data_IF_066563379567
#
_entry.id   IF_066563379567
#
_cell.length_a   1.000
_cell.length_b   1.000
_cell.length_c   1.000
_cell.angle_alpha   90.00
_cell.angle_beta   90.00
_cell.angle_gamma   90.00
#
_symmetry.space_group_name_H-M   'P 1'
#
loop_
_entity.id
_entity.type
_entity.pdbx_description
1 polymer ?
#
# COMPACT_ATOMS: atom_id res chain seq x y z
N UNK A 1 0.01 14.36 57.81
CA UNK A 1 0.98 13.66 56.96
C UNK A 1 -0.14 12.57 56.24
N UNK A 2 0.12 13.10 54.47
CA UNK A 2 -0.44 12.03 53.47
C UNK A 2 0.20 11.26 53.12
N UNK A 3 -0.33 10.24 53.43
CA UNK A 3 0.61 8.65 52.58
C UNK A 3 -0.37 9.12 51.84
N UNK A 4 0.15 9.53 50.34
CA UNK A 4 -0.59 9.24 49.33
C UNK A 4 0.26 7.58 48.74
N UNK A 5 -0.66 6.74 48.83
CA UNK A 5 0.24 5.48 48.57
C UNK A 5 0.58 4.93 47.29
N UNK A 6 1.77 4.14 47.49
CA UNK A 6 3.03 3.97 46.02
C UNK A 6 2.11 3.52 44.70
N UNK A 7 0.91 2.62 45.47
CA UNK A 7 -0.17 1.97 44.56
C UNK A 7 -0.88 3.23 43.43
N UNK A 8 -1.06 4.03 44.06
CA UNK A 8 -1.84 5.37 43.57
C UNK A 8 -1.20 5.69 42.67
N UNK A 9 0.37 6.31 42.47
CA UNK A 9 1.10 6.77 41.94
C UNK A 9 1.50 5.56 40.69
N UNK A 10 1.54 4.01 40.78
CA UNK A 10 1.60 2.84 40.07
C UNK A 10 0.63 3.25 39.09
N UNK A 11 -0.58 2.82 39.31
CA UNK A 11 -1.82 2.98 38.51
C UNK A 11 -2.09 4.39 37.69
N UNK A 12 -1.68 5.57 38.03
CA UNK A 12 -1.18 6.91 37.42
C UNK A 12 -0.45 6.38 35.83
N UNK A 13 0.76 6.22 36.23
CA UNK A 13 1.92 5.90 35.47
C UNK A 13 1.50 4.89 34.38
N UNK A 14 0.86 3.83 34.66
CA UNK A 14 0.60 2.64 33.75
C UNK A 14 -0.60 3.30 33.25
N UNK A 15 -1.52 3.85 33.31
CA UNK A 15 -2.78 4.35 32.86
C UNK A 15 -1.77 5.36 31.55
N UNK A 16 -1.11 6.30 31.99
CA UNK A 16 -0.62 7.55 31.39
C UNK A 16 0.19 6.96 29.74
N UNK A 17 0.65 5.84 30.24
CA UNK A 17 1.80 5.08 29.14
C UNK A 17 0.97 4.21 28.09
N UNK A 18 -0.43 3.49 28.73
CA UNK A 18 -1.00 3.04 27.79
C UNK A 18 -2.10 4.45 27.08
N UNK A 19 -2.34 5.52 27.39
CA UNK A 19 -2.93 6.48 26.30
C UNK A 19 -2.03 6.56 25.22
N UNK A 20 -1.07 7.11 26.07
CA UNK A 20 0.19 7.82 24.98
C UNK A 20 0.30 6.53 23.62
N UNK A 21 0.72 5.18 24.07
CA UNK A 21 0.90 4.60 22.96
C UNK A 21 -0.91 4.32 22.35
N UNK A 22 -1.73 4.41 22.78
CA UNK A 22 -2.82 4.52 21.92
C UNK A 22 -3.09 5.91 20.84
N UNK A 23 -2.11 6.29 21.39
CA UNK A 23 -2.56 8.28 20.99
C UNK A 23 -1.26 8.37 19.26
N UNK A 24 -0.02 7.27 19.56
CA UNK A 24 1.02 7.30 19.09
C UNK A 24 0.60 6.31 17.64
N UNK A 25 0.13 5.39 18.28
CA UNK A 25 -1.25 4.51 17.00
C UNK A 25 -1.66 4.81 16.34
N UNK A 26 -2.39 5.80 16.93
CA UNK A 26 -3.65 6.53 15.90
C UNK A 26 -3.34 7.37 14.97
N UNK A 27 -1.54 8.55 14.98
CA UNK A 27 -1.13 8.84 14.29
C UNK A 27 -0.60 7.86 13.04
N UNK A 28 -0.34 7.04 13.28
CA UNK A 28 0.37 6.17 12.33
C UNK A 28 -1.11 5.03 11.52
N UNK A 29 -1.88 5.31 11.66
CA UNK A 29 -3.59 4.38 10.97
C UNK A 29 -4.42 5.63 10.62
N UNK A 30 -5.17 5.64 9.33
CA UNK A 30 -6.57 6.18 9.62
C UNK A 30 -7.44 5.25 10.50
N UNK A 31 -8.40 5.86 10.67
CA UNK A 31 -9.62 5.16 11.42
C UNK A 31 -9.99 3.86 10.30
N UNK A 32 -10.40 3.88 8.97
CA UNK A 32 -10.48 2.60 8.36
C UNK A 32 -9.12 1.71 8.39
N UNK A 33 -8.28 1.78 9.48
CA UNK A 33 -6.98 1.19 9.47
C UNK A 33 -5.91 1.13 8.74
N UNK A 34 -5.59 2.15 7.33
CA UNK A 34 -4.91 2.62 6.55
C UNK A 34 -3.64 2.98 7.05
N UNK A 35 -2.63 2.42 6.78
CA UNK A 35 -1.20 2.92 7.00
C UNK A 35 -1.29 4.82 6.56
N UNK A 36 -0.89 5.47 7.29
CA UNK A 36 -1.11 7.12 7.28
C UNK A 36 0.10 7.77 7.24
N UNK A 37 1.05 7.22 7.82
CA UNK A 37 2.40 7.89 7.90
C UNK A 37 3.24 7.02 8.18
N UNK A 38 4.89 7.23 7.83
CA UNK A 38 6.19 6.29 8.01
C UNK A 38 5.57 5.16 6.89
N UNK A 39 5.47 5.38 5.53
CA UNK A 39 4.92 3.72 4.88
C UNK A 39 6.52 3.43 4.45
N UNK A 40 7.48 3.68 4.82
CA UNK A 40 8.93 2.97 4.69
C UNK A 40 9.42 2.42 6.04
N UNK A 41 8.67 1.17 6.62
CA UNK A 41 8.88 0.82 7.88
C UNK A 41 8.71 -0.48 7.16
N UNK A 42 8.64 -1.41 8.81
CA UNK A 42 8.69 -2.43 8.83
C UNK A 42 7.05 -2.81 8.48
N UNK A 43 6.57 -4.21 7.46
CA UNK A 43 5.81 -4.43 7.44
C UNK A 43 5.48 -5.58 8.04
N UNK A 44 3.49 -5.83 8.24
CA UNK A 44 3.48 -7.34 8.77
C UNK A 44 3.86 -8.32 7.72
N UNK A 45 4.06 -9.59 8.80
CA UNK A 45 3.94 -10.72 7.26
C UNK A 45 2.98 -11.31 7.38
N UNK A 46 1.78 -10.62 7.33
CA UNK A 46 0.56 -11.22 6.44
C UNK A 46 -0.78 -10.39 6.20
N UNK A 47 -1.23 -10.04 5.60
CA UNK A 47 -2.40 -9.15 4.95
C UNK A 47 -3.86 -9.91 5.17
N UNK A 48 -5.08 -9.55 5.91
CA UNK A 48 -6.46 -9.30 6.25
C UNK A 48 -6.95 -10.06 5.28
N UNK A 49 -6.84 -9.38 3.67
CA UNK A 49 -7.17 -8.96 2.80
C UNK A 49 -6.89 -9.64 1.39
N UNK A 50 -5.45 -10.46 1.53
CA UNK A 50 -4.70 -10.90 0.16
C UNK A 50 -3.52 -11.73 0.98
N UNK A 51 -3.15 -12.42 -0.17
CA UNK A 51 -2.75 -13.79 -0.21
C UNK A 51 -0.86 -12.76 -0.21
N UNK A 52 0.29 -13.25 0.78
CA UNK A 52 1.16 -11.99 0.64
C UNK A 52 1.80 -13.63 0.03
N UNK A 53 2.35 -13.01 -1.06
CA UNK A 53 3.43 -13.74 -2.15
C UNK A 53 5.34 -13.51 -2.23
N UNK A 54 5.59 -14.43 -2.27
CA UNK A 54 7.45 -14.50 -2.99
C UNK A 54 7.64 -14.61 -4.16
N UNK A 55 8.69 -13.88 -4.57
CA UNK A 55 8.90 -13.64 -5.81
C UNK A 55 8.60 -15.27 -6.96
N UNK A 56 9.14 -16.34 -6.30
CA UNK A 56 9.27 -17.29 -6.85
C UNK A 56 7.64 -18.18 -7.10
N UNK A 57 6.16 -17.37 -5.87
CA UNK A 57 5.07 -17.68 -6.03
C UNK A 57 4.29 -16.86 -6.72
N UNK A 58 4.39 -15.49 -7.17
CA UNK A 58 4.36 -14.72 -7.94
C UNK A 58 4.59 -15.45 -9.61
N UNK A 59 6.17 -16.15 -9.81
CA UNK A 59 6.78 -16.22 -11.08
C UNK A 59 5.74 -17.78 -11.51
N UNK A 60 4.81 -18.45 -10.45
CA UNK A 60 4.07 -19.62 -10.60
C UNK A 60 2.48 -18.68 -11.44
N UNK A 61 2.28 -17.85 -10.31
CA UNK A 61 0.93 -16.96 -10.53
C UNK A 61 0.95 -16.50 -12.24
N UNK A 62 2.26 -15.92 -12.29
CA UNK A 62 2.38 -15.48 -14.03
C UNK A 62 1.80 -16.65 -14.97
N UNK A 63 2.20 -17.77 -14.66
CA UNK A 63 1.90 -18.61 -15.62
C UNK A 63 0.70 -19.34 -15.44
N UNK A 64 -0.20 -18.30 -14.97
CA UNK A 64 -1.50 -18.85 -14.61
C UNK A 64 -2.76 -18.42 -15.93
N UNK A 65 -3.84 -18.81 -16.42
CA UNK A 65 -4.99 -18.05 -16.99
C UNK A 65 -6.23 -17.47 -16.34
N UNK A 66 -6.65 -17.13 -16.60
CA UNK A 66 -6.04 -15.64 -16.50
C UNK A 66 -4.87 -15.05 -16.00
N UNK A 67 -4.08 -14.91 -16.04
CA UNK A 67 -2.17 -14.27 -15.53
C UNK A 67 -2.93 -12.58 -14.63
N UNK A 68 -2.51 -12.68 -13.36
CA UNK A 68 -3.16 -11.80 -12.52
C UNK A 68 -2.36 -10.00 -13.18
N UNK A 69 -3.01 -9.14 -13.02
CA UNK A 69 -2.74 -7.82 -13.28
C UNK A 69 -1.73 -7.33 -12.17
N UNK A 70 -0.45 -6.48 -12.58
CA UNK A 70 0.47 -6.13 -11.72
C UNK A 70 0.29 -5.27 -11.32
N UNK A 71 0.37 -4.33 -10.05
CA UNK A 71 -0.11 -3.14 -9.67
C UNK A 71 0.67 -2.62 -9.11
N UNK A 72 1.67 -1.37 -9.48
CA UNK A 72 2.47 -0.70 -8.65
C UNK A 72 1.97 0.16 -7.92
N UNK A 73 2.00 0.50 -6.78
CA UNK A 73 1.70 1.70 -5.72
C UNK A 73 2.55 2.40 -5.17
N UNK A 74 3.30 2.49 -5.84
CA UNK A 74 4.34 3.59 -5.23
C UNK A 74 4.37 4.93 -5.71
N UNK A 75 4.50 5.78 -4.10
CA UNK A 75 4.00 6.80 -4.30
C UNK A 75 4.80 7.81 -5.80
N UNK A 76 4.31 8.97 -6.04
CA UNK A 76 4.67 9.79 -7.11
C UNK A 76 4.16 11.09 -6.59
N UNK A 77 4.60 11.64 -6.04
CA UNK A 77 4.28 12.80 -5.47
C UNK A 77 3.26 13.96 -7.11
N UNK A 78 2.40 14.62 -7.05
CA UNK A 78 1.98 15.27 -7.77
C UNK A 78 1.91 16.74 -7.65
N UNK A 79 2.59 16.94 -8.59
CA UNK A 79 2.50 19.11 -8.38
C UNK A 79 2.52 19.78 -9.71
N UNK A 80 1.78 20.61 -9.78
CA UNK A 80 1.84 21.81 -10.68
C UNK A 80 1.48 20.58 -12.32
N UNK A 81 0.00 20.24 -12.16
CA UNK A 81 -0.07 19.36 -13.09
C UNK A 81 0.36 17.91 -13.37
N UNK A 82 1.51 17.56 -12.62
CA UNK A 82 2.51 16.50 -13.22
C UNK A 82 2.54 15.63 -12.19
N UNK A 83 3.25 14.45 -12.14
CA UNK A 83 4.11 13.70 -11.62
C UNK A 83 5.66 14.36 -11.53
N UNK A 84 6.12 14.36 -10.09
CA UNK A 84 7.27 15.03 -9.79
C UNK A 84 8.42 14.18 -9.65
N UNK A 85 8.22 12.09 -9.37
CA UNK A 85 9.41 12.01 -8.77
C UNK A 85 10.75 12.00 -9.28
N UNK A 86 11.97 12.54 -9.01
CA UNK A 86 12.85 12.83 -9.90
C UNK A 86 13.82 11.98 -10.26
N UNK A 87 13.65 11.00 -9.62
CA UNK A 87 14.21 9.72 -10.54
C UNK A 87 13.01 8.82 -11.39
N UNK A 88 14.54 7.90 -12.57
CA UNK A 88 13.26 7.08 -13.17
C UNK A 88 12.78 5.76 -12.43
N UNK A 89 12.05 5.78 -12.07
CA UNK A 89 11.18 4.47 -11.42
C UNK A 89 11.52 3.52 -12.45
N UNK A 90 11.41 1.92 -11.77
CA UNK A 90 11.11 0.76 -12.47
C UNK A 90 10.24 0.23 -11.90
N UNK A 91 10.06 -0.51 -12.60
CA UNK A 91 8.71 -1.93 -11.97
C UNK A 91 8.95 -3.16 -12.73
N UNK A 92 7.71 -4.34 -12.23
CA UNK A 92 7.81 -5.36 -12.61
C UNK A 92 7.58 -5.10 -14.01
N UNK A 93 7.75 -5.80 -15.05
CA UNK A 93 7.39 -5.86 -16.73
C UNK A 93 6.07 -6.18 -16.51
N UNK A 94 5.55 -5.24 -17.13
CA UNK A 94 3.75 -5.00 -17.45
C UNK A 94 2.83 -4.98 -16.83
N UNK A 95 3.59 -4.25 -15.47
CA UNK A 95 2.83 -3.69 -14.50
C UNK A 95 2.11 -2.32 -15.13
N UNK A 96 0.94 -2.34 -13.97
CA UNK A 96 0.80 -0.63 -14.50
C UNK A 96 1.00 0.05 -12.85
N UNK A 97 1.41 1.61 -12.92
CA UNK A 97 2.28 1.76 -12.11
C UNK A 97 0.59 3.16 -11.71
N UNK A 98 -0.24 2.27 -10.46
CA UNK A 98 -1.06 3.23 -10.14
C UNK A 98 -0.46 4.22 -8.52
N UNK A 99 -0.05 5.22 -9.29
CA UNK A 99 0.97 6.27 -8.22
C UNK A 99 0.01 7.12 -7.42
N UNK A 100 0.56 6.82 -5.92
CA UNK A 100 -0.48 7.16 -5.07
C UNK A 100 -1.43 6.35 -4.34
N UNK A 101 -2.08 5.40 -5.35
CA UNK A 101 -3.00 4.50 -4.40
C UNK A 101 -3.25 3.98 -3.26
N UNK A 102 -2.05 3.83 -3.04
CA UNK A 102 -1.65 3.28 -1.51
C UNK A 102 -0.96 4.23 -0.53
N UNK A 103 -1.58 5.44 -0.94
CA UNK A 103 -1.91 6.47 0.09
C UNK A 103 -2.97 6.30 1.53
N UNK A 104 -2.86 6.21 2.45
CA UNK A 104 -3.63 6.61 3.74
C UNK A 104 -4.68 7.12 3.46
N UNK A 105 -4.93 7.72 3.18
CA UNK A 105 -6.12 8.90 2.82
C UNK A 105 -6.46 9.40 1.39
N UNK A 106 -7.25 9.48 0.59
CA UNK A 106 -7.18 9.59 -0.71
C UNK A 106 -8.45 10.75 -0.73
N UNK A 107 -8.26 11.79 -1.63
CA UNK A 107 -9.24 12.72 -1.79
C UNK A 107 -10.44 12.09 -3.01
N UNK A 108 -11.40 12.40 -3.25
CA UNK A 108 -12.17 11.23 -4.29
C UNK A 108 -11.92 11.38 -5.57
N UNK A 109 -11.34 12.29 -6.05
CA UNK A 109 -10.14 12.25 -7.47
C UNK A 109 -9.36 11.66 -7.48
N UNK A 110 -8.56 10.82 -6.25
CA UNK A 110 -7.50 10.34 -6.60
C UNK A 110 -8.03 8.99 -6.34
N UNK A 111 -9.27 8.45 -5.32
CA UNK A 111 -9.69 7.62 -5.30
C UNK A 111 -10.52 7.21 -6.65
N UNK A 112 -10.80 7.76 -7.59
CA UNK A 112 -11.74 7.40 -8.84
C UNK A 112 -10.65 6.83 -9.26
N UNK A 113 -9.00 7.91 -9.59
CA UNK A 113 -8.10 7.75 -10.45
C UNK A 113 -7.53 6.06 -10.28
N UNK A 114 -7.42 5.54 -8.98
CA UNK A 114 -7.67 3.95 -8.67
C UNK A 114 -8.00 3.55 -9.03
N UNK A 115 -9.86 3.40 -8.81
CA UNK A 115 -10.97 2.71 -9.06
C UNK A 115 -10.62 2.44 -10.89
N UNK A 116 -10.50 3.61 -11.47
CA UNK A 116 -10.47 3.35 -12.81
C UNK A 116 -9.46 2.79 -13.15
N UNK A 117 -7.90 3.03 -12.80
CA UNK A 117 -7.21 1.93 -13.30
C UNK A 117 -7.38 0.74 -12.90
N UNK A 118 -8.09 0.45 -11.92
CA UNK A 118 -8.25 -0.85 -11.34
C UNK A 118 -9.14 -1.66 -12.98
N UNK A 119 -10.04 -0.86 -12.61
CA UNK A 119 -10.97 -1.28 -13.74
C UNK A 119 -10.16 -1.54 -15.15
N UNK A 120 -9.71 -1.00 -15.56
CA UNK A 120 -8.60 -0.92 -16.93
C UNK A 120 -7.96 -2.74 -17.13
N UNK A 121 -7.40 -2.29 -15.72
CA UNK A 121 -6.58 -3.55 -15.96
C UNK A 121 -7.32 -4.97 -15.28
N UNK A 122 -8.48 -4.96 -15.09
CA UNK A 122 -9.18 -6.21 -14.82
C UNK A 122 -10.85 -6.49 -15.83
N UNK A 123 -10.89 -5.33 -16.64
CA UNK A 123 -11.98 -4.90 -17.55
C UNK A 123 -13.37 -5.64 -16.70
N UNK A 124 -13.49 -4.63 -15.70
CA UNK A 124 -14.16 -4.61 -14.68
C UNK A 124 -14.56 -5.77 -13.50
N UNK A 125 -14.26 -7.11 -14.11
CA UNK A 125 -13.60 -8.45 -13.36
C UNK A 125 -13.74 -8.14 -12.22
N UNK A 126 -13.98 -8.08 -10.72
CA UNK A 126 -13.88 -8.03 -9.56
C UNK A 126 -13.09 -9.50 -9.17
N UNK A 127 -13.77 -10.73 -9.92
CA UNK A 127 -12.79 -11.45 -9.74
C UNK A 127 -11.11 -12.18 -10.76
N UNK A 128 -11.14 -10.71 -11.08
CA UNK A 128 -9.33 -10.98 -11.76
C UNK A 128 -8.43 -11.13 -10.77
N UNK A 129 -7.54 -11.60 -11.32
CA UNK A 129 -6.36 -11.63 -9.80
C UNK A 129 -5.77 -10.65 -9.98
N UNK A 130 -5.50 -9.69 -8.93
CA UNK A 130 -4.01 -8.44 -8.75
C UNK A 130 -3.04 -8.58 -7.57
N UNK A 131 -2.26 -8.17 -8.14
CA UNK A 131 -0.62 -8.31 -7.19
C UNK A 131 -0.46 -6.69 -7.49
N UNK A 132 -0.39 -6.62 -6.27
CA UNK A 132 0.22 -5.19 -5.26
C UNK A 132 1.07 -5.37 -4.81
N UNK A 133 1.65 -4.38 -5.34
CA UNK A 133 3.56 -4.09 -4.88
C UNK A 133 3.89 -2.58 -4.56
N UNK A 134 4.80 -2.68 -3.94
CA UNK A 134 6.14 -1.52 -3.95
C UNK A 134 7.21 -1.61 -3.47
N UNK A 135 7.98 -1.13 -2.75
CA UNK A 135 9.26 -1.78 -2.08
C UNK A 135 9.17 -2.36 -0.83
N UNK A 136 10.36 -3.32 -0.13
CA UNK A 136 10.74 -3.73 0.49
C UNK A 136 10.37 -2.44 1.52
N UNK A 137 9.56 -3.02 2.86
CA UNK A 137 9.40 -1.96 4.47
C UNK A 137 8.32 -1.03 3.27
N UNK A 138 7.52 -1.36 2.72
CA UNK A 138 6.49 -0.41 2.10
C UNK A 138 5.11 -0.92 2.41
N UNK A 139 4.52 0.65 3.05
CA UNK A 139 2.97 -0.04 3.40
C UNK A 139 2.05 0.51 2.09
N UNK A 140 2.67 1.19 1.20
CA UNK A 140 1.99 1.86 -0.08
C UNK A 140 0.87 0.32 -0.85
N UNK A 141 2.01 -0.55 -1.01
CA UNK A 141 1.13 -1.91 -1.75
C UNK A 141 0.26 -2.50 -0.56
N UNK A 142 0.09 -2.66 0.38
CA UNK A 142 -0.39 -3.04 1.64
C UNK A 142 -1.88 -2.14 1.34
N UNK A 143 -1.50 -1.22 1.69
CA UNK A 143 -2.80 -0.41 1.77
C UNK A 143 -3.67 -0.10 0.46
N UNK A 144 -2.80 -0.47 -0.95
CA UNK A 144 -3.83 -0.66 -2.09
C UNK A 144 -5.02 -2.17 -2.53
N UNK A 145 -4.02 -2.98 -1.86
CA UNK A 145 -5.01 -4.10 -2.00
C UNK A 145 -5.81 -4.08 -0.89
N UNK A 146 -5.63 -3.62 0.61
CA UNK A 146 -7.02 -3.21 1.02
C UNK A 146 -8.18 -2.56 0.73
N UNK A 147 -7.49 -1.45 -0.07
CA UNK A 147 -8.28 -0.56 -0.70
C UNK A 147 -9.30 -1.33 -1.78
N UNK A 148 -8.32 -1.84 -2.47
CA UNK A 148 -9.07 -3.03 -3.61
C UNK A 148 -10.04 -4.07 -3.26
N UNK A 149 -9.60 -4.79 -1.69
CA UNK A 149 -10.89 -5.26 -1.06
C UNK A 149 -12.02 -4.57 -0.56
N UNK A 150 -11.87 -3.69 -0.41
CA UNK A 150 -13.21 -2.80 0.07
C UNK A 150 -14.06 -2.08 -1.30
N UNK A 151 -13.90 -2.25 -2.57
CA UNK A 151 -14.15 -2.09 -3.53
C UNK A 151 -14.58 -3.23 -4.08
N UNK A 152 -14.85 -4.65 -3.62
CA UNK A 152 -15.19 -5.73 -3.74
C UNK A 152 -14.32 -6.95 -4.87
N UNK A 153 -13.10 -6.48 -5.21
CA UNK A 153 -12.07 -7.17 -5.80
C UNK A 153 -11.41 -8.56 -4.50
N UNK A 154 -12.00 -9.75 -5.12
CA UNK A 154 -11.33 -10.63 -4.03
C UNK A 154 -10.70 -11.82 -5.04
N UNK A 155 -9.78 -11.34 -5.16
CA UNK A 155 -8.78 -12.33 -5.55
C UNK A 155 -7.33 -11.43 -5.70
N UNK A 156 -7.22 -10.97 -4.12
CA UNK A 156 -5.77 -10.32 -4.35
C UNK A 156 -4.44 -11.22 -3.55
N UNK A 157 -3.42 -10.38 -4.07
CA UNK A 157 -2.10 -11.05 -3.59
C UNK A 157 -1.36 -9.96 -3.19
N UNK A 158 -0.25 -9.63 -2.68
CA UNK A 158 0.38 -8.46 -1.99
C UNK A 158 1.98 -9.17 -2.31
N UNK A 159 2.72 -8.92 -3.06
CA UNK A 159 4.12 -8.91 -3.24
C UNK A 159 5.05 -8.05 -2.26
N UNK A 160 4.90 -8.23 -0.65
CA UNK A 160 5.62 -8.11 0.32
C UNK A 160 6.75 -7.15 -0.04
N UNK A 161 8.06 -8.09 -0.22
CA UNK A 161 8.68 -7.51 -0.27
C UNK A 161 9.18 -7.07 -1.49
N UNK A 162 8.21 -6.90 -2.30
CA UNK A 162 8.54 -5.62 -3.51
C UNK A 162 9.50 -5.94 -4.58
N UNK A 163 9.77 -4.87 -5.16
CA UNK A 163 11.01 -4.47 -6.15
C UNK A 163 12.40 -5.28 -6.10
N UNK A 164 12.84 -4.96 -4.60
CA UNK A 164 13.79 -5.50 -4.11
C UNK A 164 14.12 -6.92 -4.04
N UNK A 165 13.24 -7.92 -4.06
CA UNK A 165 13.05 -9.34 -3.47
C UNK A 165 13.11 -9.94 -5.16
N UNK A 166 12.10 -9.17 -6.09
CA UNK A 166 11.95 -9.40 -7.36
C UNK A 166 13.25 -9.44 -8.40
N UNK A 167 14.11 -8.40 -7.85
CA UNK A 167 15.60 -8.09 -8.28
C UNK A 167 16.50 -9.29 -7.68
N UNK A 168 16.42 -9.41 -6.44
CA UNK A 168 16.86 -10.63 -5.45
C UNK A 168 16.79 -11.77 -6.05
N UNK A 169 15.48 -12.53 -6.65
CA UNK A 169 15.14 -13.42 -7.32
C UNK A 169 15.73 -13.27 -9.01
N UNK A 170 16.65 -12.84 -9.69
CA UNK A 170 17.80 -12.57 -10.88
C UNK A 170 15.92 -11.80 -11.65
N UNK A 171 15.18 -11.70 -11.16
CA UNK A 171 14.13 -10.88 -11.81
C UNK A 171 14.66 -9.50 -12.68
N UNK A 172 14.44 -8.98 -14.31
CA UNK A 172 14.45 -7.77 -14.26
C UNK A 172 13.19 -6.81 -14.23
N UNK A 173 13.72 -5.20 -13.85
CA UNK A 173 12.68 -4.46 -13.78
C UNK A 173 12.78 -3.64 -14.84
N UNK A 174 12.14 -2.73 -15.39
CA UNK A 174 11.87 -2.14 -16.68
C UNK A 174 11.57 -0.64 -16.08
N UNK A 175 11.88 0.22 -16.74
CA UNK A 175 11.56 1.65 -16.38
C UNK A 175 9.89 2.20 -17.08
N UNK A 176 9.40 2.69 -15.78
CA UNK A 176 7.87 2.83 -16.08
C UNK A 176 7.24 4.47 -16.30
N UNK A 177 6.03 4.48 -15.91
CA UNK A 177 5.51 6.02 -16.45
C UNK A 177 4.32 5.65 -15.47
N UNK A 178 3.76 6.62 -14.46
CA UNK A 178 3.01 6.71 -13.75
C UNK A 178 1.35 6.40 -14.82
N UNK A 179 0.11 5.54 -14.65
CA UNK A 179 -0.99 6.19 -15.60
C UNK A 179 -1.30 7.60 -15.49
N UNK A 180 -1.66 8.06 -16.45
CA UNK A 180 -1.47 9.60 -16.09
C UNK A 180 -3.05 9.74 -15.48
N UNK A 181 -2.63 10.88 -14.87
CA UNK A 181 -3.55 11.79 -13.59
C UNK A 181 -4.21 12.79 -14.16
N UNK A 182 -5.57 13.16 -14.21
CA UNK A 182 -6.30 13.95 -14.86
C UNK A 182 -7.09 15.06 -13.78
N UNK A 183 -6.59 15.04 -12.76
CA UNK A 183 -7.44 15.85 -11.67
C UNK A 183 -6.96 17.04 -11.21
N UNK A 184 -7.67 18.13 -10.69
CA UNK A 184 -7.15 19.59 -10.85
C UNK A 184 -6.23 19.51 -9.35
N UNK A 185 -5.23 20.30 -9.54
CA UNK A 185 -4.75 20.44 -8.90
C UNK A 185 -4.70 20.35 -6.99
N UNK A 186 -4.27 19.69 -6.21
CA UNK A 186 -4.15 20.04 -5.03
C UNK A 186 -3.49 21.37 -4.77
N UNK A 187 -4.14 22.64 -4.33
CA UNK A 187 -3.62 24.17 -3.84
C UNK A 187 -2.66 23.23 -1.79
#
# INVERSE_FOLDING_TARGET
MNVVSKASRLCLIATLLTVMSVLEAAKLFTEDGYRATLYRSPTPLEHENAIVLTPRELLQLLSEEPPPALIDAYRNPWRHGRFTLPEQHRNLPGSLWLANCGDGSLTAEWEQYCRDGLYQATAGNLGHPLVFYCRSDCWLGWNAAKRAASWGYNRLYWLRDGIEAWEQAGQKLVPSQPVPYNGAEEF
#
